data_IF_519005478655
#
_entry.id   IF_519005478655
#
_cell.length_a   1.000
_cell.length_b   1.000
_cell.length_c   1.000
_cell.angle_alpha   90.00
_cell.angle_beta   90.00
_cell.angle_gamma   90.00
#
_symmetry.space_group_name_H-M   'P 1'
#
loop_
_entity.id
_entity.type
_entity.pdbx_description
1 polymer ?
#
# COMPACT_ATOMS: atom_id res chain seq x y z
N UNK A 1 60.05 10.00 35.02
CA UNK A 1 60.96 11.21 35.55
C UNK A 1 59.28 11.82 35.86
N UNK A 2 58.88 12.59 36.60
CA UNK A 2 58.08 13.55 36.93
C UNK A 2 58.27 14.68 38.03
N UNK A 3 57.75 15.32 37.54
CA UNK A 3 57.63 16.89 38.77
C UNK A 3 57.42 17.94 38.18
N UNK A 4 56.45 18.86 38.62
CA UNK A 4 55.95 19.36 39.29
C UNK A 4 55.02 20.14 39.12
N UNK A 5 53.76 20.15 39.82
CA UNK A 5 52.62 21.23 39.63
C UNK A 5 52.98 21.94 40.47
N UNK A 6 52.39 23.64 40.23
CA UNK A 6 52.64 24.62 41.06
C UNK A 6 51.15 25.47 40.62
N UNK A 7 50.77 25.16 41.38
CA UNK A 7 49.56 26.33 42.14
C UNK A 7 49.82 27.56 42.60
N UNK A 8 49.60 28.90 41.80
CA UNK A 8 49.74 29.81 42.84
C UNK A 8 48.02 30.55 43.13
N UNK A 9 48.02 31.19 44.01
CA UNK A 9 46.77 31.66 44.49
C UNK A 9 47.33 33.10 44.82
N UNK A 10 46.32 33.85 44.34
CA UNK A 10 46.42 35.82 44.69
C UNK A 10 45.15 35.47 45.26
N UNK A 11 45.08 36.80 46.47
CA UNK A 11 43.70 36.68 47.29
C UNK A 11 43.30 37.82 47.22
N UNK A 12 42.14 38.84 47.10
CA UNK A 12 41.27 40.16 47.56
C UNK A 12 41.08 41.09 46.88
N UNK A 13 39.99 41.26 46.15
CA UNK A 13 39.39 42.42 47.52
C UNK A 13 37.99 42.57 47.40
N UNK A 14 37.55 42.95 47.80
CA UNK A 14 35.38 43.44 47.56
C UNK A 14 34.64 44.23 47.00
N UNK A 15 33.95 44.44 46.84
CA UNK A 15 33.06 45.49 46.60
C UNK A 15 31.84 44.94 46.70
N UNK A 16 31.16 45.30 48.00
CA UNK A 16 30.15 45.37 48.19
C UNK A 16 28.97 46.46 47.94
N UNK A 17 27.84 46.35 46.70
CA UNK A 17 26.98 47.31 46.44
C UNK A 17 25.55 46.75 46.92
N UNK A 18 25.22 47.08 47.98
CA UNK A 18 23.38 47.29 48.61
C UNK A 18 22.61 48.26 47.79
N UNK A 19 21.38 47.31 46.94
CA UNK A 19 20.80 48.64 46.50
C UNK A 19 19.31 47.77 46.39
N UNK A 20 18.22 47.87 47.36
CA UNK A 20 16.46 47.86 46.92
C UNK A 20 16.28 46.72 46.12
N UNK A 21 14.82 46.29 46.98
CA UNK A 21 13.98 45.49 46.13
C UNK A 21 12.99 46.13 45.56
N UNK A 22 13.23 45.63 43.57
CA UNK A 22 11.71 46.04 43.27
C UNK A 22 10.86 45.50 43.14
N UNK A 23 9.57 45.77 43.63
CA UNK A 23 8.30 45.02 43.61
C UNK A 23 7.60 45.47 42.05
N UNK A 24 7.46 43.84 41.78
CA UNK A 24 6.61 43.89 40.62
C UNK A 24 6.40 44.22 38.89
N UNK A 25 6.24 43.42 37.81
CA UNK A 25 5.31 43.34 37.18
C UNK A 25 5.88 42.18 36.22
N UNK A 26 5.22 41.39 36.19
CA UNK A 26 5.06 40.33 34.97
C UNK A 26 4.49 41.25 33.73
N UNK A 27 5.32 40.56 32.76
CA UNK A 27 4.62 40.94 31.43
C UNK A 27 3.43 39.89 31.00
N UNK A 28 2.00 40.19 31.07
CA UNK A 28 0.90 38.91 30.49
C UNK A 28 1.32 38.82 29.12
N UNK A 29 1.86 38.15 28.36
CA UNK A 29 2.36 37.48 27.29
C UNK A 29 0.98 37.10 26.80
N UNK A 30 0.63 37.93 25.60
CA UNK A 30 -0.31 38.06 24.57
C UNK A 30 -0.76 36.50 24.09
N UNK A 31 -1.61 35.93 24.60
CA UNK A 31 -2.09 34.63 23.44
C UNK A 31 -2.58 34.84 22.10
N UNK A 32 -1.93 34.91 21.42
CA UNK A 32 -1.46 34.62 20.06
C UNK A 32 -2.25 33.17 20.08
N UNK A 33 -3.82 32.92 19.09
CA UNK A 33 -4.36 31.95 18.80
C UNK A 33 -3.70 31.14 17.49
N UNK A 34 -2.48 30.08 17.98
CA UNK A 34 -2.02 29.90 16.97
C UNK A 34 -2.70 28.53 16.08
N UNK A 35 -3.86 29.00 15.57
CA UNK A 35 -4.40 27.86 14.67
C UNK A 35 -3.44 27.20 13.70
N UNK A 36 -3.04 26.06 14.32
CA UNK A 36 -2.62 25.20 13.59
C UNK A 36 -3.41 23.72 13.85
N UNK A 37 -4.60 23.74 13.13
CA UNK A 37 -4.73 22.26 12.81
C UNK A 37 -4.34 21.25 12.18
N UNK A 38 -3.04 20.87 12.88
CA UNK A 38 -2.59 19.47 12.12
C UNK A 38 -3.36 18.25 11.87
N UNK A 39 -3.76 18.12 10.86
CA UNK A 39 -4.63 17.51 9.83
C UNK A 39 -3.94 16.39 10.34
N UNK A 40 -4.13 15.50 11.46
CA UNK A 40 -4.49 14.41 11.69
C UNK A 40 -4.05 13.34 10.67
N UNK A 41 -3.54 12.29 10.39
CA UNK A 41 -3.73 11.47 9.10
C UNK A 41 -5.29 10.78 9.52
N UNK A 42 -6.16 11.16 8.56
CA UNK A 42 -7.46 9.88 8.69
C UNK A 42 -7.50 8.41 9.18
N UNK A 43 -7.61 8.03 9.96
CA UNK A 43 -7.09 6.62 10.88
C UNK A 43 -7.67 5.73 9.38
N UNK A 44 -7.54 5.24 9.12
CA UNK A 44 -7.88 3.92 8.04
C UNK A 44 -9.43 3.46 8.76
N UNK A 45 -10.70 3.55 7.74
CA UNK A 45 -11.66 2.70 8.80
C UNK A 45 -11.30 1.26 8.61
N UNK A 46 -12.25 1.14 9.83
CA UNK A 46 -12.11 -0.62 9.76
C UNK A 46 -12.53 -1.36 8.66
N UNK A 47 -11.84 -2.11 8.06
CA UNK A 47 -12.48 -2.77 7.34
C UNK A 47 -13.98 -4.18 7.53
N UNK A 48 -14.48 -4.68 6.73
CA UNK A 48 -15.70 -5.35 7.00
C UNK A 48 -15.50 -6.19 7.89
N UNK A 49 -14.42 -7.02 7.80
CA UNK A 49 -14.30 -7.70 8.95
C UNK A 49 -13.47 -7.52 9.66
N UNK A 50 -13.17 -6.61 10.29
CA UNK A 50 -13.24 -6.00 12.06
C UNK A 50 -13.46 -6.72 12.88
N UNK A 51 -13.08 -7.30 13.93
CA UNK A 51 -13.93 -7.97 15.20
C UNK A 51 -14.60 -9.59 14.44
N UNK A 52 -14.42 -10.17 13.79
CA UNK A 52 -14.52 -10.75 12.90
C UNK A 52 -13.71 -11.93 13.30
N UNK A 53 -13.42 -13.82 13.20
CA UNK A 53 -13.05 -14.41 13.31
C UNK A 53 -11.88 -14.26 11.71
N UNK A 54 -10.78 -14.41 11.67
CA UNK A 54 -9.68 -14.07 11.00
C UNK A 54 -10.05 -15.08 10.13
N UNK A 55 -9.39 -14.62 8.59
CA UNK A 55 -9.42 -15.89 7.15
C UNK A 55 -8.48 -16.91 7.85
N UNK A 56 -8.59 -17.65 7.99
CA UNK A 56 -7.78 -19.25 7.72
C UNK A 56 -7.12 -18.99 6.55
N UNK A 57 -6.17 -17.94 6.16
CA UNK A 57 -5.68 -18.57 4.74
C UNK A 57 -4.77 -19.46 4.56
N UNK A 58 -3.78 -20.14 5.46
CA UNK A 58 -2.85 -21.11 5.64
C UNK A 58 -3.49 -21.95 5.22
N UNK A 59 -5.14 -22.48 5.36
CA UNK A 59 -5.80 -23.32 4.93
C UNK A 59 -6.19 -23.25 3.24
N UNK A 60 -6.50 -22.12 2.72
CA UNK A 60 -7.11 -21.97 1.72
C UNK A 60 -5.74 -21.71 0.37
N UNK A 61 -4.82 -20.72 0.90
CA UNK A 61 -3.97 -20.92 -0.39
C UNK A 61 -3.13 -22.00 -0.44
N UNK A 62 -2.75 -22.62 -1.63
CA UNK A 62 -1.55 -23.86 -1.48
C UNK A 62 -0.56 -23.09 -0.67
N UNK A 63 0.62 -23.94 -1.03
CA UNK A 63 2.16 -23.65 -0.36
C UNK A 63 2.73 -22.80 -1.75
N UNK A 64 3.56 -22.09 -1.83
CA UNK A 64 4.19 -21.66 -2.90
C UNK A 64 5.04 -23.12 -3.84
N UNK A 65 4.76 -22.98 -5.08
CA UNK A 65 5.49 -24.40 -5.99
C UNK A 65 6.59 -24.66 -5.32
N UNK A 66 7.05 -26.08 -5.26
CA UNK A 66 8.33 -26.58 -5.01
C UNK A 66 8.89 -26.69 -6.46
N UNK A 67 10.12 -26.40 -5.62
CA UNK A 67 11.61 -26.83 -6.69
C UNK A 67 11.35 -27.99 -7.96
N UNK A 68 11.86 -27.60 -9.45
CA UNK A 68 11.37 -28.87 -10.42
C UNK A 68 9.78 -29.27 -10.43
N UNK A 69 8.89 -28.89 -10.04
CA UNK A 69 7.60 -29.01 -10.16
C UNK A 69 6.98 -27.88 -11.55
N UNK A 70 6.02 -28.52 -12.06
CA UNK A 70 5.44 -27.86 -13.46
C UNK A 70 5.20 -26.35 -13.06
N UNK A 71 4.64 -26.09 -11.64
CA UNK A 71 4.18 -24.37 -11.89
C UNK A 71 5.60 -23.43 -11.27
N UNK A 72 6.97 -24.30 -10.75
CA UNK A 72 8.33 -23.84 -10.57
C UNK A 72 8.72 -23.33 -12.08
N UNK A 73 8.91 -24.37 -12.83
CA UNK A 73 9.01 -24.42 -13.87
C UNK A 73 8.64 -22.93 -14.82
N UNK A 74 7.38 -23.03 -14.53
CA UNK A 74 6.21 -22.14 -15.32
C UNK A 74 6.71 -20.66 -14.56
N UNK A 75 6.69 -20.36 -13.50
CA UNK A 75 7.51 -19.41 -13.05
C UNK A 75 9.00 -18.49 -13.36
N UNK A 76 9.76 -20.00 -13.55
CA UNK A 76 10.63 -19.38 -14.16
C UNK A 76 10.98 -18.99 -15.45
N UNK A 77 10.10 -19.63 -16.23
CA UNK A 77 10.00 -19.25 -17.60
C UNK A 77 9.28 -18.34 -17.57
N UNK A 78 8.72 -17.64 -16.83
CA UNK A 78 7.78 -16.22 -17.30
C UNK A 78 8.49 -15.36 -16.82
N UNK A 79 9.62 -15.42 -15.56
CA UNK A 79 10.48 -14.62 -15.51
C UNK A 79 11.88 -14.34 -16.83
N UNK A 80 12.26 -15.58 -17.13
CA UNK A 80 12.89 -15.34 -17.99
C UNK A 80 12.84 -14.21 -19.09
N UNK A 81 11.17 -14.64 -19.51
CA UNK A 81 10.24 -14.38 -20.58
C UNK A 81 10.69 -12.90 -20.34
N UNK A 82 10.20 -12.34 -18.91
CA UNK A 82 10.07 -10.88 -18.99
C UNK A 82 11.05 -9.90 -18.80
N UNK A 83 12.10 -10.42 -19.30
CA UNK A 83 13.52 -9.86 -19.42
C UNK A 83 13.29 -8.63 -20.97
N UNK A 84 12.68 -9.64 -21.91
CA UNK A 84 12.39 -8.71 -23.19
C UNK A 84 11.62 -8.01 -23.10
N UNK A 85 10.89 -7.40 -21.93
CA UNK A 85 9.78 -6.43 -22.00
C UNK A 85 10.47 -5.17 -20.92
N UNK A 86 11.73 -5.22 -20.40
CA UNK A 86 12.41 -4.36 -19.58
C UNK A 86 12.57 -2.83 -20.86
N UNK A 87 11.89 -1.95 -20.16
CA UNK A 87 12.13 -0.21 -20.36
C UNK A 87 10.85 -0.61 -21.60
N UNK A 88 10.01 -1.38 -21.88
CA UNK A 88 9.05 -1.34 -22.66
C UNK A 88 7.56 -0.30 -22.44
N UNK A 89 6.62 -0.77 -23.01
CA UNK A 89 5.41 -0.09 -22.23
C UNK A 89 4.75 -0.99 -21.12
N UNK A 90 4.77 -2.06 -20.84
CA UNK A 90 4.20 -2.88 -19.52
C UNK A 90 5.35 -2.34 -18.68
N UNK A 91 6.46 -2.19 -18.90
CA UNK A 91 7.58 -1.91 -17.76
C UNK A 91 7.20 -0.60 -17.21
N UNK A 92 7.03 0.43 -18.27
CA UNK A 92 7.08 2.00 -18.03
C UNK A 92 5.53 1.95 -16.84
N UNK A 93 4.25 1.10 -17.55
CA UNK A 93 3.16 1.13 -16.52
C UNK A 93 3.41 0.70 -15.31
N UNK A 94 4.27 -0.36 -15.19
CA UNK A 94 4.81 -1.31 -13.66
C UNK A 94 5.38 -0.32 -12.74
N UNK A 95 6.21 0.92 -13.15
CA UNK A 95 6.83 1.97 -12.37
C UNK A 95 5.84 2.77 -12.09
N UNK A 96 5.53 3.10 -12.61
CA UNK A 96 4.23 4.53 -12.49
C UNK A 96 2.83 4.06 -11.78
N UNK A 97 2.65 3.00 -11.85
CA UNK A 97 1.84 2.00 -11.26
C UNK A 97 2.05 1.31 -9.96
N UNK A 98 3.20 1.33 -9.11
CA UNK A 98 4.35 0.81 -8.59
C UNK A 98 3.39 0.45 -7.08
N UNK A 99 3.03 1.82 -6.77
CA UNK A 99 2.03 2.37 -5.41
C UNK A 99 0.62 1.60 -5.43
N UNK A 100 -0.31 0.67 -5.16
CA UNK A 100 -1.81 1.12 -4.90
C UNK A 100 -1.75 2.56 -4.63
N UNK A 101 -3.13 3.14 -5.11
CA UNK A 101 -3.15 4.75 -4.92
C UNK A 101 -2.24 5.50 -5.28
N UNK A 102 -1.31 5.26 -6.22
CA UNK A 102 -0.55 6.58 -6.87
C UNK A 102 -1.54 7.12 -8.07
N UNK A 103 -1.22 8.30 -8.16
CA UNK A 103 -1.73 8.91 -8.99
C UNK A 103 -2.50 8.23 -10.48
N UNK A 104 -1.58 7.88 -10.67
CA UNK A 104 -1.29 6.75 -12.43
C UNK A 104 -2.36 5.69 -11.99
N UNK A 105 -2.20 4.57 -10.91
CA UNK A 105 -2.70 3.90 -10.13
C UNK A 105 -4.32 3.73 -10.63
N UNK A 106 -4.72 5.14 -9.53
CA UNK A 106 -6.14 5.46 -9.39
C UNK A 106 -6.77 6.14 -10.58
N UNK A 107 -5.70 6.71 -11.69
CA UNK A 107 -6.43 7.31 -13.03
C UNK A 107 -6.80 5.71 -13.97
N UNK A 108 -5.58 5.09 -13.84
CA UNK A 108 -6.41 3.56 -14.49
C UNK A 108 -7.05 3.33 -13.92
N UNK A 109 -7.43 3.18 -12.73
CA UNK A 109 -8.79 2.63 -11.90
C UNK A 109 -10.02 3.22 -12.62
N UNK A 110 -10.03 4.60 -12.39
CA UNK A 110 -11.22 5.33 -12.72
C UNK A 110 -11.33 5.63 -14.18
N UNK A 111 -10.63 5.08 -15.23
CA UNK A 111 -10.41 4.67 -16.52
C UNK A 111 -11.52 3.08 -16.35
N UNK A 112 -11.24 2.12 -15.58
CA UNK A 112 -12.34 0.90 -15.55
C UNK A 112 -13.43 1.32 -15.14
N UNK A 113 -13.45 1.67 -14.14
CA UNK A 113 -15.15 2.34 -13.52
C UNK A 113 -15.69 3.41 -14.82
N UNK A 114 -15.03 3.98 -15.36
CA UNK A 114 -15.73 4.98 -16.28
C UNK A 114 -15.97 6.25 -15.61
N UNK A 115 -15.51 7.16 -14.25
CA UNK A 115 -15.60 8.36 -13.63
C UNK A 115 -14.31 8.44 -12.63
N UNK A 116 -14.22 9.18 -12.17
CA UNK A 116 -13.37 9.41 -11.60
C UNK A 116 -13.46 9.32 -10.05
N UNK A 117 -12.43 8.30 -9.98
CA UNK A 117 -12.48 7.97 -8.27
C UNK A 117 -11.73 9.00 -7.53
N UNK A 118 -12.22 9.73 -6.54
CA UNK A 118 -11.34 10.21 -5.68
C UNK A 118 -12.44 10.39 -4.09
N UNK A 119 -11.79 11.15 -3.21
CA UNK A 119 -12.68 11.49 -1.36
C UNK A 119 -13.32 12.51 -2.23
N UNK A 120 -13.16 13.01 -2.97
CA UNK A 120 -14.11 14.53 -3.46
C UNK A 120 -15.13 14.35 -4.40
N UNK A 121 -14.75 13.04 -5.27
CA UNK A 121 -15.83 12.90 -6.64
C UNK A 121 -16.57 11.83 -6.11
N UNK A 122 -16.01 11.00 -5.72
CA UNK A 122 -16.78 9.55 -5.30
C UNK A 122 -16.36 9.17 -4.05
N UNK A 123 -17.05 9.55 -2.95
CA UNK A 123 -16.51 9.50 -1.21
C UNK A 123 -17.22 7.86 -0.62
N UNK A 124 -18.37 7.48 -1.58
CA UNK A 124 -19.02 6.58 -0.75
C UNK A 124 -17.90 5.36 -1.35
N UNK A 125 -17.93 5.24 -2.78
CA UNK A 125 -17.09 4.08 -3.73
C UNK A 125 -15.80 4.31 -2.42
N UNK A 126 -15.18 5.36 -2.39
CA UNK A 126 -13.53 5.71 -1.78
C UNK A 126 -13.67 4.95 -0.47
N UNK A 127 -14.81 4.66 0.28
CA UNK A 127 -14.67 4.07 1.89
C UNK A 127 -14.97 2.95 1.25
N UNK A 128 -15.61 2.38 0.47
CA UNK A 128 -16.13 1.04 -0.11
C UNK A 128 -14.70 0.10 -0.04
N UNK A 129 -13.67 0.92 -1.10
CA UNK A 129 -12.82 0.29 -1.53
C UNK A 129 -11.49 0.16 -0.48
N UNK A 130 -11.40 1.69 0.38
CA UNK A 130 -10.70 1.88 1.41
C UNK A 130 -11.12 0.38 2.66
N UNK A 131 -11.78 0.07 2.66
CA UNK A 131 -12.80 -0.76 3.94
C UNK A 131 -12.00 -2.01 3.46
N UNK A 132 -12.86 -2.62 2.50
CA UNK A 132 -12.28 -3.89 1.46
C UNK A 132 -10.62 -3.86 1.43
N UNK A 133 -9.65 -3.48 0.99
CA UNK A 133 -8.45 -3.08 0.87
C UNK A 133 -7.75 -3.53 2.54
N UNK A 134 -8.26 -2.50 3.75
CA UNK A 134 -7.68 -3.27 4.90
C UNK A 134 -8.30 -5.04 5.55
N UNK A 135 -9.08 -5.63 5.07
CA UNK A 135 -9.41 -6.37 5.39
C UNK A 135 -8.64 -7.82 4.67
N UNK A 136 -7.17 -7.20 3.32
CA UNK A 136 -6.76 -7.87 2.78
C UNK A 136 -5.24 -8.12 3.21
N UNK A 137 -5.10 -6.61 4.12
CA UNK A 137 -3.47 -6.94 5.00
C UNK A 137 -3.19 -8.13 6.19
N UNK A 138 -4.36 -8.43 6.54
CA UNK A 138 -3.92 -9.55 7.69
C UNK A 138 -3.52 -11.12 7.33
N UNK A 139 -4.57 -11.18 6.49
CA UNK A 139 -3.95 -12.84 5.74
C UNK A 139 -3.05 -12.75 5.06
N UNK A 140 -3.00 -11.79 3.78
CA UNK A 140 -1.86 -11.34 3.28
C UNK A 140 -0.39 -11.29 4.37
N UNK A 141 -0.55 -10.66 5.35
CA UNK A 141 0.56 -10.68 6.19
C UNK A 141 1.18 -11.79 6.58
N UNK A 142 -0.11 -12.66 7.22
CA UNK A 142 0.32 -14.19 7.81
C UNK A 142 0.74 -15.16 6.91
N UNK A 143 0.30 -14.96 5.16
CA UNK A 143 0.65 -16.00 4.07
C UNK A 143 2.43 -15.88 4.25
N UNK A 144 2.99 -14.50 4.02
CA UNK A 144 3.91 -13.77 3.47
C UNK A 144 4.70 -14.29 4.30
N UNK A 145 4.56 -14.16 5.76
CA UNK A 145 5.46 -14.67 7.09
C UNK A 145 5.75 -16.22 7.56
N UNK A 146 4.49 -17.02 6.67
CA UNK A 146 4.44 -18.28 7.00
C UNK A 146 6.04 -18.59 5.82
N UNK A 147 5.53 -18.39 4.59
CA UNK A 147 5.91 -18.94 3.19
C UNK A 147 7.23 -18.19 3.47
N UNK A 148 7.55 -16.86 3.33
CA UNK A 148 8.38 -16.48 3.43
C UNK A 148 10.01 -16.59 2.23
N UNK A 149 8.89 -16.66 1.06
CA UNK A 149 9.43 -17.10 -0.50
C UNK A 149 9.81 -16.11 -0.79
N UNK A 150 11.37 -15.68 -1.29
CA UNK A 150 12.45 -15.26 -1.85
C UNK A 150 11.19 -14.52 -3.21
N UNK A 151 11.85 -12.97 -3.96
CA UNK A 151 11.65 -12.74 -5.17
C UNK A 151 12.47 -12.82 -6.11
N UNK A 152 11.84 -12.95 -7.26
CA UNK A 152 12.56 -13.46 -8.35
C UNK A 152 13.80 -12.54 -8.81
N UNK A 153 14.28 -11.61 -9.07
CA UNK A 153 14.65 -10.77 -9.00
C UNK A 153 15.81 -10.79 -8.16
N UNK A 154 15.84 -11.60 -6.85
CA UNK A 154 16.86 -12.03 -5.30
C UNK A 154 17.90 -13.07 -5.92
N UNK A 155 17.40 -14.27 -6.76
CA UNK A 155 18.08 -15.22 -7.52
C UNK A 155 18.67 -15.18 -8.24
N UNK A 156 18.75 -14.14 -8.93
CA UNK A 156 19.80 -13.92 -10.11
C UNK A 156 20.14 -12.69 -9.66
N UNK A 157 19.94 -11.74 -8.85
CA UNK A 157 20.59 -10.26 -8.93
C UNK A 157 20.33 -9.21 -10.38
N UNK A 158 18.99 -9.77 -11.24
CA UNK A 158 18.50 -9.15 -12.17
C UNK A 158 17.94 -7.80 -12.03
N UNK A 159 17.42 -7.41 -13.00
CA UNK A 159 16.46 -6.08 -13.12
C UNK A 159 15.19 -5.97 -12.06
N UNK A 160 14.69 -5.31 -11.81
CA UNK A 160 13.53 -5.15 -11.35
C UNK A 160 13.36 -3.00 -11.51
N UNK A 161 11.82 -3.15 -11.79
CA UNK A 161 11.18 -1.45 -12.08
C UNK A 161 11.15 -0.71 -10.90
N UNK A 162 10.78 -1.75 -9.48
CA UNK A 162 10.74 -1.14 -8.57
C UNK A 162 11.84 -0.31 -7.97
N UNK A 163 12.50 1.13 -7.72
CA UNK A 163 13.47 1.57 -7.42
C UNK A 163 13.63 1.19 -6.09
N UNK A 164 13.03 0.84 -4.91
CA UNK A 164 13.56 -0.59 -3.77
C UNK A 164 14.18 -1.19 -3.68
N UNK A 165 14.08 -2.30 -5.36
CA UNK A 165 14.62 -3.32 -5.30
C UNK A 165 15.89 -2.95 -6.46
N UNK A 166 16.47 -1.54 -6.57
CA UNK A 166 17.47 -1.30 -6.94
C UNK A 166 18.80 -1.10 -6.13
N UNK A 167 18.14 -0.66 -5.12
CA UNK A 167 18.95 -0.38 -3.81
C UNK A 167 19.76 -1.86 -3.15
N UNK A 168 19.54 -2.93 -4.08
CA UNK A 168 20.19 -4.37 -3.50
C UNK A 168 20.32 -4.57 -2.47
N UNK A 169 18.97 -4.61 -1.79
CA UNK A 169 18.50 -5.12 -0.76
C UNK A 169 16.91 -5.80 -0.88
N UNK A 170 17.12 -6.94 -1.47
CA UNK A 170 15.77 -7.84 -1.18
C UNK A 170 14.56 -8.16 -0.11
N UNK A 171 15.79 -7.58 1.32
CA UNK A 171 14.98 -7.27 2.44
C UNK A 171 13.48 -6.00 2.13
N UNK A 172 13.99 -5.11 1.13
CA UNK A 172 13.27 -3.59 1.57
C UNK A 172 11.80 -4.07 0.84
N UNK A 173 11.53 -4.85 -0.42
CA UNK A 173 10.12 -5.10 -0.72
C UNK A 173 9.74 -6.11 0.27
N UNK A 174 9.77 -7.31 0.94
CA UNK A 174 9.40 -7.68 1.96
C UNK A 174 9.27 -9.22 0.92
N UNK A 175 8.33 -10.54 1.30
CA UNK A 175 8.43 -11.76 1.06
C UNK A 175 7.18 -11.91 -0.51
N UNK A 176 7.85 -12.65 -1.13
CA UNK A 176 6.91 -12.46 -2.34
C UNK A 176 5.70 -13.35 -2.57
N UNK A 177 5.18 -14.50 -1.71
CA UNK A 177 3.96 -14.88 -1.77
C UNK A 177 2.95 -14.31 -1.03
N UNK A 178 1.67 -14.48 -1.40
CA UNK A 178 1.03 -14.42 -2.32
C UNK A 178 1.45 -12.82 -2.99
N UNK A 179 1.41 -12.46 -4.05
CA UNK A 179 1.61 -10.74 -4.06
C UNK A 179 0.03 -10.54 -3.67
N UNK A 180 0.34 -9.03 -2.78
CA UNK A 180 -0.29 -8.01 -2.59
C UNK A 180 -0.77 -7.20 -3.00
N UNK A 181 0.10 -6.49 -4.33
CA UNK A 181 -0.78 -5.66 -5.53
C UNK A 181 -1.82 -6.20 -6.75
N UNK A 182 -1.49 -8.26 -6.59
CA UNK A 182 -2.33 -8.38 -7.32
C UNK A 182 -3.44 -8.91 -6.38
N UNK A 183 -3.51 -8.82 -5.48
CA UNK A 183 -5.13 -9.14 -4.11
C UNK A 183 -5.40 -7.90 -4.11
N UNK A 184 -4.98 -6.97 -4.18
CA UNK A 184 -5.45 -5.23 -3.73
C UNK A 184 -6.27 -5.34 -5.10
N UNK A 185 -5.44 -5.03 -6.59
CA UNK A 185 -5.89 -4.93 -7.88
C UNK A 185 -7.20 -5.71 -8.27
N UNK A 186 -7.30 -7.19 -7.99
CA UNK A 186 -8.45 -7.95 -7.80
C UNK A 186 -9.28 -7.81 -6.72
N UNK A 187 -8.90 -7.54 -5.33
CA UNK A 187 -10.13 -7.24 -5.00
C UNK A 187 -11.14 -5.91 -4.85
N UNK A 188 -10.15 -5.14 -5.61
CA UNK A 188 -10.48 -3.51 -5.55
C UNK A 188 -11.90 -4.43 -6.67
N UNK A 189 -11.17 -4.50 -8.08
CA UNK A 189 -12.41 -5.01 -9.20
C UNK A 189 -13.36 -6.21 -9.06
N UNK A 190 -13.48 -6.76 -7.69
CA UNK A 190 -14.41 -8.00 -7.15
C UNK A 190 -15.85 -6.78 -6.87
N UNK A 191 -15.09 -5.89 -5.53
CA UNK A 191 -15.88 -4.87 -5.03
C UNK A 191 -16.46 -3.84 -5.42
N UNK A 192 -15.81 -3.22 -6.52
CA UNK A 192 -16.44 -2.22 -7.57
C UNK A 192 -17.07 -2.97 -8.57
N UNK A 193 -17.20 -3.92 -9.24
CA UNK A 193 -17.70 -4.60 -10.09
C UNK A 193 -19.42 -5.20 -9.52
N UNK A 194 -19.58 -5.02 -8.18
CA UNK A 194 -20.68 -5.14 -7.48
C UNK A 194 -21.56 -4.17 -7.74
N UNK A 195 -20.67 -2.74 -7.35
CA UNK A 195 -21.32 -1.50 -7.34
C UNK A 195 -21.21 -0.90 -9.03
N UNK A 196 -20.55 -1.49 -9.86
CA UNK A 196 -20.86 -0.73 -11.50
C UNK A 196 -21.01 -2.16 -12.26
N UNK A 197 -21.62 -3.18 -12.14
CA UNK A 197 -22.41 -3.97 -13.30
C UNK A 197 -21.55 -4.24 -14.45
N UNK A 198 -21.90 -2.82 -14.88
CA UNK A 198 -22.20 -2.58 -16.24
C UNK A 198 -20.57 -2.10 -16.65
N UNK A 199 -19.64 -1.88 -16.01
CA UNK A 199 -18.67 -1.66 -16.06
C UNK A 199 -17.52 -2.76 -15.72
N UNK A 200 -18.50 -3.95 -14.75
CA UNK A 200 -17.25 -5.09 -14.65
C UNK A 200 -16.20 -6.01 -15.50
N UNK A 201 -16.62 -6.06 -17.22
CA UNK A 201 -15.52 -6.81 -17.72
C UNK A 201 -14.61 -5.55 -17.99
N UNK A 202 -14.20 -4.27 -17.71
CA UNK A 202 -13.35 -3.29 -18.27
C UNK A 202 -12.86 -3.33 -16.48
N UNK A 203 -14.03 -3.06 -14.94
CA UNK A 203 -13.09 -3.28 -14.16
C UNK A 203 -11.96 -5.08 -13.92
N UNK A 204 -12.37 -5.95 -13.96
CA UNK A 204 -11.91 -6.96 -13.25
C UNK A 204 -10.72 -7.04 -14.53
N UNK A 205 -10.92 -6.47 -15.97
CA UNK A 205 -9.61 -5.96 -16.79
C UNK A 205 -8.62 -5.55 -16.06
N UNK A 206 -8.32 -4.32 -15.29
CA UNK A 206 -7.74 -3.56 -14.26
C UNK A 206 -7.17 -4.36 -13.80
N UNK A 207 -8.15 -4.93 -12.95
CA UNK A 207 -7.51 -5.86 -11.74
C UNK A 207 -6.54 -7.48 -11.89
N UNK A 208 -7.03 -7.70 -13.48
CA UNK A 208 -6.21 -8.93 -13.65
C UNK A 208 -4.74 -8.20 -14.03
N UNK A 209 -4.74 -6.75 -15.15
CA UNK A 209 -3.26 -6.10 -15.71
C UNK A 209 -2.44 -5.87 -14.24
N UNK A 210 -3.12 -5.02 -13.21
CA UNK A 210 -2.51 -4.45 -11.82
C UNK A 210 -1.58 -6.12 -11.38
N UNK A 211 -2.00 -7.02 -11.20
CA UNK A 211 -1.52 -8.76 -11.31
C UNK A 211 -0.07 -9.31 -11.70
N UNK A 212 -0.56 -8.35 -13.33
CA UNK A 212 0.51 -8.58 -14.41
C UNK A 212 1.33 -7.68 -14.69
N UNK A 213 1.47 -6.95 -14.09
CA UNK A 213 2.33 -5.41 -13.86
C UNK A 213 3.37 -5.74 -13.27
N UNK A 214 3.14 -6.72 -12.32
CA UNK A 214 4.09 -7.24 -10.97
C UNK A 214 5.38 -8.17 -12.11
N UNK A 215 4.79 -9.23 -12.83
CA UNK A 215 5.57 -9.91 -13.84
C UNK A 215 6.36 -8.99 -14.67
N UNK A 216 5.90 -7.90 -15.49
CA UNK A 216 6.31 -7.56 -16.35
C UNK A 216 7.65 -6.10 -15.18
N UNK A 217 7.21 -6.12 -14.16
CA UNK A 217 7.89 -5.21 -13.48
C UNK A 217 9.36 -6.21 -12.64
N UNK A 218 8.88 -7.19 -13.01
CA UNK A 218 10.24 -8.27 -12.34
C UNK A 218 10.00 -8.95 -10.62
N UNK A 219 8.99 -8.29 -10.24
CA UNK A 219 9.09 -8.26 -8.43
C UNK A 219 8.20 -9.70 -7.80
N UNK A 220 7.43 -10.73 -8.66
CA UNK A 220 6.77 -11.46 -8.38
C UNK A 220 6.78 -12.38 -9.44
N UNK A 221 7.13 -13.48 -9.14
CA UNK A 221 6.67 -15.03 -9.47
C UNK A 221 4.93 -15.06 -10.08
N UNK A 222 5.18 -15.70 -11.47
CA UNK A 222 3.46 -15.56 -11.87
C UNK A 222 2.54 -16.23 -11.00
N UNK A 223 2.98 -18.06 -10.12
CA UNK A 223 2.17 -18.36 -9.10
C UNK A 223 2.02 -17.51 -7.85
N UNK A 224 2.72 -16.33 -7.29
CA UNK A 224 2.59 -15.54 -6.48
C UNK A 224 1.20 -14.47 -6.78
N UNK A 225 1.40 -13.78 -8.15
CA UNK A 225 0.22 -13.36 -8.81
C UNK A 225 -1.04 -13.86 -9.01
N UNK A 226 -0.84 -14.79 -9.24
CA UNK A 226 -2.26 -16.12 -9.40
C UNK A 226 -2.72 -16.30 -7.55
N UNK A 227 -1.81 -16.44 -6.85
CA UNK A 227 -2.45 -16.82 -5.75
C UNK A 227 -2.77 -15.77 -5.04
N UNK A 228 -2.39 -14.22 -4.93
CA UNK A 228 -3.06 -12.58 -5.00
C UNK A 228 -4.32 -13.07 -5.24
N UNK A 229 -4.87 -13.37 -6.25
CA UNK A 229 -5.95 -13.45 -7.08
C UNK A 229 -7.04 -14.41 -6.15
N UNK A 230 -6.67 -15.55 -5.93
CA UNK A 230 -6.67 -16.42 -4.94
C UNK A 230 -7.85 -15.85 -3.23
N UNK A 231 -6.53 -15.29 -2.81
CA UNK A 231 -6.61 -14.58 -1.84
C UNK A 231 -7.92 -13.64 -1.72
N UNK A 232 -7.47 -12.41 -2.54
CA UNK A 232 -8.05 -11.50 -3.09
C UNK A 232 -9.78 -12.43 -2.82
N UNK A 233 -10.00 -13.42 -3.61
CA UNK A 233 -11.18 -13.74 -3.83
C UNK A 233 -12.20 -14.27 -2.41
N UNK A 234 -11.04 -15.15 -1.66
CA UNK A 234 -11.28 -15.55 -0.49
C UNK A 234 -11.82 -14.77 0.26
N UNK A 235 -10.86 -13.29 0.31
CA UNK A 235 -11.13 -12.48 1.18
C UNK A 235 -12.98 -11.71 0.57
N UNK A 236 -12.93 -11.63 -0.13
CA UNK A 236 -14.19 -11.08 -1.09
C UNK A 236 -15.10 -11.68 -0.73
N UNK A 237 -15.12 -12.87 -0.79
CA UNK A 237 -16.22 -13.35 -0.37
C UNK A 237 -16.74 -13.87 1.39
N UNK A 238 -16.15 -13.34 2.00
CA UNK A 238 -15.97 -13.25 3.10
C UNK A 238 -16.94 -11.58 3.50
N UNK A 239 -16.22 -10.91 2.66
CA UNK A 239 -16.63 -8.86 2.78
C UNK A 239 -18.15 -9.39 2.15
N UNK A 240 -18.34 -10.03 1.21
CA UNK A 240 -19.39 -9.76 0.82
C UNK A 240 -20.82 -10.34 1.04
N UNK A 241 -20.81 -11.46 2.41
CA UNK A 241 -21.62 -11.69 3.51
C UNK A 241 -21.82 -10.93 4.44
N UNK A 242 -21.01 -10.01 4.32
CA UNK A 242 -21.38 -8.97 5.72
C UNK A 242 -22.35 -7.85 5.39
N UNK A 243 -23.00 -7.01 6.15
CA UNK A 243 -24.85 -6.39 5.87
C UNK A 243 -24.24 -5.04 5.56
N UNK A 244 -23.15 -4.59 6.60
CA UNK A 244 -21.71 -3.14 6.40
C UNK A 244 -21.59 -3.59 4.70
N UNK A 245 -20.93 -4.25 4.03
CA UNK A 245 -20.56 -4.24 2.96
C UNK A 245 -22.09 -4.10 1.88
N UNK A 246 -22.63 -4.94 2.06
CA UNK A 246 -24.15 -4.42 1.44
C UNK A 246 -24.54 -3.20 1.24
N UNK A 247 -24.74 -2.52 2.39
CA UNK A 247 -24.97 -1.07 2.40
C UNK A 247 -24.01 -0.22 2.37
N UNK A 248 -23.07 -0.39 1.61
CA UNK A 248 -21.86 0.61 1.31
C UNK A 248 -21.81 0.14 -0.24
N UNK A 249 -21.89 -0.97 -0.70
CA UNK A 249 -22.34 -1.58 -2.16
C UNK A 249 -23.36 -0.39 -2.43
N UNK A 250 -24.26 -0.35 -2.06
CA UNK A 250 -25.63 -0.01 -2.75
C UNK A 250 -25.48 1.46 -2.51
N UNK A 251 -24.41 2.46 -1.73
CA UNK A 251 -24.13 3.90 -1.71
C UNK A 251 -23.47 3.55 -2.65
N UNK A 252 -22.16 3.69 -2.89
CA UNK A 252 -21.24 3.03 -3.75
C UNK A 252 -22.25 2.93 -5.50
N UNK A 253 -22.65 2.38 -5.36
CA UNK A 253 -23.52 1.84 -6.47
C UNK A 253 -24.91 3.23 -6.88
N UNK A 254 -25.56 4.19 -5.68
CA UNK A 254 -26.06 4.63 -6.25
C UNK A 254 -25.17 6.49 -6.48
N UNK A 255 -24.25 6.43 -5.72
CA UNK A 255 -22.86 7.75 -6.36
C UNK A 255 -22.50 7.37 -7.38
N UNK A 256 -22.04 5.84 -8.20
CA UNK A 256 -21.74 6.01 -9.67
C UNK A 256 -22.77 6.42 -10.66
N UNK A 257 -23.65 5.66 -10.14
CA UNK A 257 -24.88 5.91 -11.47
C UNK A 257 -25.15 7.77 -11.55
N UNK A 258 -24.64 8.39 -10.64
CA UNK A 258 -25.01 9.65 -10.26
C UNK A 258 -23.46 10.49 -10.80
N UNK A 259 -22.28 9.83 -10.63
CA UNK A 259 -21.04 10.48 -11.04
C UNK A 259 -20.51 10.83 -12.58
N UNK A 260 -20.47 12.22 -13.23
CA UNK A 260 -19.96 12.48 -14.37
C UNK A 260 -19.17 11.04 -15.04
N UNK A 261 -19.65 10.94 -16.27
CA UNK A 261 -18.57 10.07 -17.08
C UNK A 261 -17.27 10.62 -17.61
N UNK A 262 -16.54 9.70 -17.03
CA UNK A 262 -14.79 9.64 -17.19
C UNK A 262 -14.65 9.74 -18.69
N UNK A 263 -14.27 10.31 -19.90
CA UNK A 263 -13.54 10.02 -21.27
C UNK A 263 -11.91 9.67 -21.10
N UNK A 264 -11.81 8.33 -21.10
CA UNK A 264 -10.20 7.85 -21.07
C UNK A 264 -9.55 7.79 -22.60
N UNK A 265 -10.21 8.56 -23.72
CA UNK A 265 -9.35 8.35 -25.00
C UNK A 265 -7.89 8.72 -24.66
N UNK A 266 -7.23 7.67 -25.66
CA UNK A 266 -5.20 7.37 -25.44
C UNK A 266 -5.19 6.73 -24.24
N UNK A 267 -5.30 6.18 -23.29
CA UNK A 267 -4.99 4.94 -22.87
C UNK A 267 -5.05 3.68 -23.02
#
# INVERSE_FOLDING_TARGET
MGTTMMMRWMPMTAVLMVAAPALAQAPAAATTPSASTAMTPAKMPPGYLAGKPPVDILKLLPAPPAAGSAQDIADRTAYAASAKGIGGADWKAATAEINPTSPEFMAALSCAVGTKLSLQATPATMAMVARAGVDLIGPMTVAKQHYARPRPFTTDKGQACDPVAADGVGARLGWSYPSGHSGIGWLWALVLSDAAPARAPAIRSFGQATGDLRIACRVHWLSDVENGRILATTVYQRIAAEPEYQADRERAAAELAKAPRLDCAGR
#
